data_IF_940966724347
#
_entry.id   IF_940966724347
#
_cell.length_a   1.000
_cell.length_b   1.000
_cell.length_c   1.000
_cell.angle_alpha   90.00
_cell.angle_beta   90.00
_cell.angle_gamma   90.00
#
_symmetry.space_group_name_H-M   'P 1'
#
loop_
_entity.id
_entity.type
_entity.pdbx_description
1 polymer ?
#
# COMPACT_ATOMS: atom_id res chain seq x y z
N UNK A 1 24.04 6.85 34.97
CA UNK A 1 24.96 6.60 33.55
C UNK A 1 24.43 4.76 33.63
N UNK A 2 23.74 4.65 32.99
CA UNK A 2 24.38 3.46 31.95
C UNK A 2 23.70 3.76 30.80
N UNK A 3 24.62 3.25 29.30
CA UNK A 3 24.36 3.68 27.93
C UNK A 3 23.98 2.56 27.61
N UNK A 4 22.30 2.20 27.38
CA UNK A 4 22.48 1.03 26.77
C UNK A 4 22.44 1.23 25.13
N UNK A 5 23.75 0.67 24.65
CA UNK A 5 23.65 0.90 23.17
C UNK A 5 23.08 -0.32 22.11
N UNK A 6 22.47 0.64 20.96
CA UNK A 6 21.97 -0.06 20.20
C UNK A 6 22.50 -1.04 19.55
N UNK A 7 22.09 -1.86 18.69
CA UNK A 7 22.89 -2.97 18.24
C UNK A 7 21.89 -2.96 17.05
N UNK A 8 22.61 -2.52 16.33
CA UNK A 8 22.46 -2.18 14.37
C UNK A 8 22.37 -3.60 14.03
N UNK A 9 21.35 -4.63 13.68
CA UNK A 9 21.62 -5.47 12.96
C UNK A 9 21.97 -5.21 11.49
N UNK A 10 22.93 -5.13 10.84
CA UNK A 10 23.80 -4.93 9.73
C UNK A 10 22.74 -6.22 8.59
N UNK A 11 21.93 -6.69 8.17
CA UNK A 11 21.56 -7.62 7.36
C UNK A 11 21.83 -7.00 6.05
N UNK A 12 22.92 -7.55 5.56
CA UNK A 12 24.07 -7.42 4.47
C UNK A 12 23.11 -7.35 3.14
N UNK A 13 23.57 -6.18 2.57
CA UNK A 13 23.39 -5.65 1.23
C UNK A 13 23.51 -6.72 0.22
N UNK A 14 24.59 -8.09 0.47
CA UNK A 14 24.68 -8.95 -0.32
C UNK A 14 23.80 -10.04 -1.12
N UNK A 15 22.91 -10.95 0.39
CA UNK A 15 21.87 -11.59 -0.21
C UNK A 15 20.69 -10.95 -0.83
N UNK A 16 20.89 -9.43 -1.33
CA UNK A 16 19.82 -8.63 -1.59
C UNK A 16 19.48 -8.66 -3.37
N UNK A 17 20.92 -8.98 -3.41
CA UNK A 17 20.96 -8.70 -5.25
C UNK A 17 21.46 -10.21 -5.85
N UNK A 18 20.63 -11.29 -5.23
CA UNK A 18 20.88 -12.14 -5.63
C UNK A 18 19.83 -13.21 -6.23
N UNK A 19 18.62 -12.69 -5.90
CA UNK A 19 16.77 -13.06 -6.52
C UNK A 19 16.73 -12.76 -8.02
N UNK A 20 17.07 -11.24 -8.25
CA UNK A 20 16.94 -11.32 -9.97
C UNK A 20 17.98 -11.95 -10.80
N UNK A 21 19.10 -12.20 -10.58
CA UNK A 21 19.91 -12.46 -11.16
C UNK A 21 19.68 -14.68 -11.09
N UNK A 22 19.12 -15.06 -10.09
CA UNK A 22 18.54 -16.67 -9.63
C UNK A 22 17.42 -16.25 -10.27
N UNK A 23 16.76 -15.46 -10.78
CA UNK A 23 15.20 -15.57 -11.40
C UNK A 23 16.18 -15.23 -13.03
N UNK A 24 16.43 -14.46 -13.52
CA UNK A 24 17.96 -14.52 -14.53
C UNK A 24 17.87 -15.88 -15.33
N UNK A 25 19.17 -16.44 -14.43
CA UNK A 25 19.85 -17.64 -14.79
C UNK A 25 19.01 -18.83 -14.83
N UNK A 26 18.01 -19.00 -13.51
CA UNK A 26 17.15 -19.91 -14.07
C UNK A 26 15.81 -19.56 -15.20
N UNK A 27 15.57 -18.62 -16.07
CA UNK A 27 14.84 -18.37 -17.04
C UNK A 27 15.77 -18.15 -18.31
N UNK A 28 17.00 -18.31 -18.28
CA UNK A 28 17.57 -18.31 -19.37
C UNK A 28 18.04 -19.64 -20.43
N UNK A 29 17.36 -21.06 -19.61
CA UNK A 29 17.57 -21.93 -20.53
C UNK A 29 15.97 -21.98 -21.36
N UNK A 30 15.02 -21.63 -20.35
CA UNK A 30 13.71 -20.82 -21.24
C UNK A 30 13.45 -19.81 -22.15
N UNK A 31 13.44 -19.72 -22.95
CA UNK A 31 12.95 -18.49 -24.03
C UNK A 31 11.55 -18.56 -24.38
N UNK A 32 11.01 -18.30 -23.57
CA UNK A 32 9.22 -18.44 -23.85
C UNK A 32 9.03 -16.79 -25.27
N UNK A 33 8.14 -16.71 -25.73
CA UNK A 33 8.45 -16.10 -26.64
C UNK A 33 7.34 -14.62 -26.52
N UNK A 34 6.63 -14.57 -25.07
CA UNK A 34 6.15 -13.03 -24.55
C UNK A 34 6.46 -13.61 -23.31
N UNK A 35 7.00 -12.72 -21.94
CA UNK A 35 7.00 -12.98 -20.69
C UNK A 35 6.02 -10.93 -20.47
N UNK A 36 4.97 -11.47 -19.77
CA UNK A 36 4.62 -10.59 -18.65
C UNK A 36 4.24 -11.31 -17.42
N UNK A 37 4.23 -9.92 -17.07
CA UNK A 37 4.44 -9.47 -15.42
C UNK A 37 3.13 -8.52 -15.37
N UNK A 38 2.11 -8.87 -13.95
CA UNK A 38 1.44 -7.96 -13.78
C UNK A 38 1.54 -8.48 -12.02
N UNK A 39 1.68 -7.24 -10.83
CA UNK A 39 1.55 -7.02 -9.76
C UNK A 39 0.83 -5.81 -9.17
N UNK A 40 0.03 -6.69 -8.46
CA UNK A 40 -0.83 -5.58 -7.71
C UNK A 40 -0.10 -5.35 -6.26
N UNK A 41 0.54 -4.06 -6.23
CA UNK A 41 1.67 -3.91 -5.39
C UNK A 41 0.87 -3.84 -4.02
N UNK A 42 -0.20 -3.70 -3.11
CA UNK A 42 -0.96 -3.75 -2.06
C UNK A 42 -1.57 -5.00 -1.67
N UNK A 43 -2.01 -5.86 -2.60
CA UNK A 43 -2.48 -7.15 -1.85
C UNK A 43 -0.84 -8.34 -2.20
N UNK A 44 -0.03 -7.71 -3.05
CA UNK A 44 1.53 -8.55 -3.70
C UNK A 44 0.94 -10.07 -4.07
N UNK A 45 -0.57 -9.64 -4.91
CA UNK A 45 -0.77 -10.57 -5.75
C UNK A 45 -0.17 -10.79 -6.89
N UNK A 46 0.29 -11.40 -7.25
CA UNK A 46 0.94 -11.12 -8.98
C UNK A 46 0.49 -12.73 -10.07
N UNK A 47 0.48 -11.86 -11.19
CA UNK A 47 -0.01 -12.54 -12.47
C UNK A 47 1.44 -13.13 -13.14
N UNK A 48 1.74 -13.91 -13.80
CA UNK A 48 2.81 -14.34 -14.71
C UNK A 48 2.16 -14.85 -15.78
N UNK A 49 2.71 -14.01 -17.21
CA UNK A 49 1.83 -14.82 -18.53
C UNK A 49 3.44 -14.90 -19.20
N UNK A 50 3.15 -16.45 -20.01
CA UNK A 50 4.42 -16.83 -20.77
C UNK A 50 3.91 -17.39 -21.90
N UNK A 51 4.26 -17.24 -23.14
CA UNK A 51 3.57 -17.78 -24.48
C UNK A 51 4.64 -18.78 -24.95
N UNK A 52 4.28 -19.99 -25.50
CA UNK A 52 4.79 -20.88 -25.48
C UNK A 52 4.50 -21.25 -26.86
N UNK A 53 5.86 -21.67 -27.45
CA UNK A 53 5.84 -22.12 -28.48
C UNK A 53 6.72 -23.79 -28.74
N UNK A 54 5.39 -24.54 -28.91
CA UNK A 54 5.44 -25.99 -29.24
C UNK A 54 5.13 -26.60 -30.30
N UNK A 55 6.09 -26.46 -31.34
CA UNK A 55 6.28 -27.36 -32.80
C UNK A 55 5.79 -28.76 -32.70
N UNK A 56 4.89 -28.60 -33.83
CA UNK A 56 3.92 -29.78 -33.81
C UNK A 56 4.53 -31.01 -34.30
N UNK A 57 4.61 -32.80 -34.58
CA UNK A 57 5.09 -33.37 -34.74
C UNK A 57 6.26 -34.23 -34.45
N UNK A 58 7.26 -35.51 -34.73
CA UNK A 58 7.83 -36.08 -34.13
C UNK A 58 8.70 -35.02 -32.91
N UNK A 59 9.14 -34.00 -32.98
CA UNK A 59 9.39 -33.23 -31.92
C UNK A 59 8.53 -33.18 -30.49
N UNK A 60 7.41 -32.77 -30.34
CA UNK A 60 6.79 -33.09 -29.69
C UNK A 60 6.41 -34.16 -28.46
N UNK A 61 6.71 -35.34 -29.41
CA UNK A 61 6.56 -36.92 -29.02
C UNK A 61 7.98 -37.13 -27.50
N UNK A 62 8.86 -36.71 -28.05
CA UNK A 62 9.87 -36.79 -26.89
C UNK A 62 10.46 -35.52 -26.21
N UNK A 63 9.61 -34.46 -26.52
CA UNK A 63 10.23 -32.95 -25.80
C UNK A 63 9.09 -32.66 -24.74
N UNK A 64 9.74 -32.77 -23.46
CA UNK A 64 9.29 -31.58 -22.26
C UNK A 64 9.39 -30.39 -22.45
N UNK A 65 8.41 -29.16 -21.86
CA UNK A 65 8.99 -28.16 -21.76
C UNK A 65 9.46 -28.38 -19.73
N UNK A 66 10.81 -27.68 -19.51
CA UNK A 66 10.53 -27.02 -18.32
C UNK A 66 10.84 -26.04 -17.86
N UNK A 67 9.66 -25.52 -17.08
CA UNK A 67 9.34 -24.35 -16.25
C UNK A 67 10.26 -24.04 -15.31
N UNK A 68 10.63 -22.94 -15.09
CA UNK A 68 11.16 -23.70 -13.55
C UNK A 68 10.35 -23.13 -12.62
N UNK A 69 10.02 -23.76 -11.22
CA UNK A 69 9.46 -23.61 -10.04
C UNK A 69 9.83 -21.63 -9.59
N UNK A 70 8.87 -20.79 -9.64
CA UNK A 70 8.86 -19.72 -9.07
C UNK A 70 8.16 -19.57 -7.58
N UNK A 71 9.31 -19.90 -6.23
CA UNK A 71 8.87 -19.95 -5.19
C UNK A 71 7.30 -19.15 -4.93
N UNK A 72 6.54 -19.38 -4.29
CA UNK A 72 4.93 -18.74 -3.99
C UNK A 72 4.39 -18.48 -5.70
N UNK A 73 4.33 -19.14 -6.50
CA UNK A 73 3.68 -19.00 -7.62
C UNK A 73 3.25 -20.70 -7.82
N UNK A 74 1.97 -21.00 -8.69
CA UNK A 74 1.23 -22.36 -8.99
C UNK A 74 1.07 -21.72 -10.01
N UNK A 75 0.58 -22.81 -10.99
CA UNK A 75 -0.10 -22.69 -12.33
C UNK A 75 -1.57 -22.37 -11.97
N UNK A 76 -2.16 -21.86 -12.77
CA UNK A 76 -3.38 -21.19 -12.67
C UNK A 76 -4.05 -21.51 -13.67
N UNK A 77 -3.91 -21.43 -14.93
CA UNK A 77 -4.28 -22.27 -16.22
C UNK A 77 -2.98 -22.43 -17.51
N UNK A 78 -3.49 -23.02 -18.63
CA UNK A 78 -3.06 -23.44 -19.86
C UNK A 78 -4.24 -22.98 -20.39
N UNK A 79 -3.98 -22.41 -21.55
CA UNK A 79 -4.38 -22.30 -23.05
C UNK A 79 -3.79 -22.47 -24.19
N UNK A 80 -4.44 -23.24 -25.59
CA UNK A 80 -4.10 -23.02 -26.55
C UNK A 80 -4.47 -22.10 -27.42
N UNK A 81 -4.08 -22.11 -29.01
CA UNK A 81 -4.15 -21.32 -29.65
C UNK A 81 -5.58 -20.70 -29.97
N UNK A 82 -6.47 -21.70 -29.62
CA UNK A 82 -8.04 -21.53 -30.06
C UNK A 82 -8.81 -21.06 -29.24
N UNK A 83 -7.96 -20.79 -27.64
CA UNK A 83 -8.44 -19.79 -26.40
C UNK A 83 -9.45 -21.21 -25.33
N UNK A 84 -8.73 -22.06 -25.59
CA UNK A 84 -9.83 -23.88 -24.62
C UNK A 84 -8.79 -23.75 -23.84
N UNK A 85 -9.05 -23.97 -22.93
CA UNK A 85 -8.71 -24.27 -21.77
C UNK A 85 -7.70 -25.75 -21.48
N UNK A 86 -6.76 -26.34 -21.42
CA UNK A 86 -6.20 -27.25 -21.40
C UNK A 86 -6.25 -28.05 -20.02
N UNK A 87 -6.60 -29.07 -19.98
CA UNK A 87 -6.78 -29.96 -18.81
C UNK A 87 -5.25 -30.38 -18.61
N UNK A 88 -4.70 -29.67 -17.10
CA UNK A 88 -2.99 -29.87 -16.75
C UNK A 88 -3.02 -31.36 -15.66
N UNK A 89 -4.51 -31.92 -15.18
CA UNK A 89 -4.13 -32.82 -14.01
C UNK A 89 -3.11 -33.97 -14.92
N UNK A 90 -2.98 -34.51 -16.04
CA UNK A 90 -2.26 -35.46 -16.63
C UNK A 90 -1.51 -34.75 -17.47
N UNK A 91 -0.99 -33.94 -17.80
CA UNK A 91 0.29 -32.87 -18.43
C UNK A 91 1.37 -32.75 -17.63
N UNK A 92 1.22 -32.39 -16.68
CA UNK A 92 2.06 -31.68 -15.64
C UNK A 92 2.71 -32.51 -14.49
N UNK A 93 3.68 -32.71 -14.24
CA UNK A 93 4.56 -33.25 -12.94
C UNK A 93 5.75 -32.14 -12.73
N UNK A 94 5.51 -31.98 -11.09
CA UNK A 94 5.70 -30.67 -10.65
C UNK A 94 6.85 -31.04 -9.34
N UNK A 95 8.50 -30.84 -9.88
CA UNK A 95 9.63 -30.94 -9.24
C UNK A 95 9.97 -30.07 -8.71
N UNK A 96 10.83 -29.92 -7.27
CA UNK A 96 10.99 -29.02 -6.24
C UNK A 96 11.90 -28.13 -6.73
N UNK A 97 12.29 -27.91 -7.92
CA UNK A 97 12.96 -26.56 -8.64
C UNK A 97 12.10 -26.54 -10.58
N UNK A 98 11.76 -27.24 -10.59
CA UNK A 98 11.06 -27.25 -12.01
C UNK A 98 9.30 -27.98 -11.93
N UNK A 99 8.63 -27.09 -12.87
CA UNK A 99 7.29 -27.73 -13.67
C UNK A 99 7.90 -28.16 -14.75
N UNK A 100 7.68 -29.50 -15.38
CA UNK A 100 7.71 -30.31 -16.48
C UNK A 100 6.40 -30.38 -16.99
N UNK A 101 6.35 -29.92 -18.25
CA UNK A 101 4.96 -30.34 -18.96
C UNK A 101 5.25 -31.08 -19.94
N UNK A 102 4.33 -31.83 -20.21
CA UNK A 102 4.66 -33.33 -20.85
C UNK A 102 4.08 -32.96 -22.78
N UNK A 103 4.51 -32.82 -23.63
CA UNK A 103 3.91 -32.40 -24.45
C UNK A 103 3.38 -33.09 -25.63
N UNK A 104 3.50 -34.36 -25.18
CA UNK A 104 2.83 -35.32 -25.84
C UNK A 104 1.40 -35.30 -25.55
N UNK A 105 1.04 -35.01 -24.60
CA UNK A 105 -0.21 -34.78 -23.91
C UNK A 105 -1.39 -33.75 -23.92
N UNK A 106 -0.72 -32.55 -24.41
CA UNK A 106 -1.07 -31.19 -24.81
C UNK A 106 -1.99 -31.58 -26.19
N UNK A 107 -3.50 -30.31 -26.07
CA UNK A 107 -3.95 -30.42 -27.74
C UNK A 107 -3.45 -30.17 -29.16
N UNK A 108 -3.66 -30.76 -30.31
CA UNK A 108 -3.26 -30.05 -31.90
C UNK A 108 -2.54 -28.66 -31.27
N UNK A 109 -2.22 -27.71 -31.06
CA UNK A 109 -1.27 -26.31 -31.20
C UNK A 109 -0.29 -26.18 -31.26
N UNK A 110 0.37 -25.41 -31.69
CA UNK A 110 1.76 -24.72 -31.86
C UNK A 110 1.92 -23.58 -30.50
N UNK A 111 0.99 -22.76 -30.28
CA UNK A 111 1.28 -21.90 -29.26
C UNK A 111 0.01 -21.95 -27.95
N UNK A 112 1.07 -22.01 -27.09
CA UNK A 112 -0.01 -22.06 -25.42
C UNK A 112 0.88 -20.66 -25.13
N UNK A 113 -0.95 -20.34 -24.16
CA UNK A 113 -0.09 -19.27 -22.75
C UNK A 113 -0.42 -20.23 -21.96
N UNK A 114 0.51 -20.20 -21.14
CA UNK A 114 0.39 -20.36 -19.75
C UNK A 114 0.37 -19.28 -18.71
N UNK A 115 -0.48 -19.45 -18.21
CA UNK A 115 -0.43 -18.04 -16.29
C UNK A 115 -0.29 -18.64 -14.95
N UNK A 116 0.78 -18.36 -14.80
CA UNK A 116 0.74 -18.74 -13.05
C UNK A 116 0.37 -17.31 -12.34
N UNK A 117 -0.25 -17.94 -10.91
CA UNK A 117 -0.53 -17.13 -10.12
C UNK A 117 0.43 -17.32 -9.08
N UNK A 118 0.78 -15.99 -7.92
CA UNK A 118 1.29 -16.17 -6.94
C UNK A 118 1.42 -14.87 -5.93
N UNK A 119 2.05 -14.63 -5.34
CA UNK A 119 2.91 -13.29 -4.18
C UNK A 119 3.93 -13.51 -4.18
N UNK A 120 3.93 -12.13 -4.33
CA UNK A 120 5.56 -11.47 -4.49
C UNK A 120 5.96 -11.03 -3.32
N UNK A 121 6.76 -11.23 -2.60
CA UNK A 121 7.26 -11.09 -1.36
C UNK A 121 7.76 -9.51 -1.34
N UNK A 122 7.44 -9.09 0.01
CA UNK A 122 7.55 -7.35 -0.34
C UNK A 122 9.31 -6.92 -0.11
N UNK A 123 10.03 -7.44 0.10
CA UNK A 123 11.24 -7.72 0.05
C UNK A 123 11.91 -7.60 -1.40
N UNK A 124 11.00 -8.34 -2.30
CA UNK A 124 11.06 -8.37 -3.87
C UNK A 124 10.35 -6.87 -4.17
N UNK A 125 9.16 -6.75 -4.09
CA UNK A 125 8.79 -5.97 -4.05
C UNK A 125 9.45 -4.37 -3.90
N UNK A 126 10.13 -4.11 -3.07
CA UNK A 126 10.74 -3.25 -2.48
C UNK A 126 11.72 -2.78 -3.11
N UNK A 127 12.51 -4.18 -4.05
CA UNK A 127 13.61 -3.61 -4.80
C UNK A 127 13.12 -3.56 -6.64
N UNK A 128 11.58 -3.32 -6.30
CA UNK A 128 11.01 -3.51 -8.19
C UNK A 128 10.33 -2.07 -8.02
N UNK A 129 9.65 -1.62 -6.72
CA UNK A 129 8.92 -0.07 -7.20
C UNK A 129 9.84 0.29 -5.67
N UNK A 130 9.93 1.89 -5.57
CA UNK A 130 10.56 2.96 -4.97
C UNK A 130 9.50 4.13 -5.02
N UNK A 131 8.78 3.79 -3.38
CA UNK A 131 7.74 4.77 -3.21
C UNK A 131 8.66 5.74 -2.40
N UNK A 132 8.59 7.09 -2.45
CA UNK A 132 9.14 8.26 -1.89
C UNK A 132 8.28 8.55 -0.69
N UNK A 133 8.33 8.88 0.04
CA UNK A 133 7.93 9.01 1.33
C UNK A 133 7.36 10.28 1.53
N UNK A 134 6.11 11.32 1.43
CA UNK A 134 5.52 12.09 1.79
C UNK A 134 6.26 13.14 2.47
N UNK A 135 7.45 13.31 2.68
CA UNK A 135 8.28 14.39 3.47
C UNK A 135 8.02 15.58 3.02
N UNK A 136 8.41 16.53 1.44
CA UNK A 136 8.21 17.13 1.35
C UNK A 136 7.27 18.18 1.23
N UNK A 137 6.85 19.14 2.19
CA UNK A 137 5.36 19.92 2.31
C UNK A 137 5.36 20.86 1.83
N UNK A 138 5.14 21.42 0.97
CA UNK A 138 4.74 22.69 0.86
C UNK A 138 3.89 23.35 1.39
N UNK A 139 3.86 23.93 2.60
CA UNK A 139 2.21 24.69 3.61
C UNK A 139 2.47 26.14 3.10
N UNK A 140 0.95 26.51 2.98
CA UNK A 140 0.76 27.95 2.53
C UNK A 140 -0.35 27.61 4.08
N UNK A 141 -0.99 28.80 4.32
CA UNK A 141 -2.33 29.55 4.73
C UNK A 141 -3.39 29.10 4.29
N UNK A 142 -3.59 28.89 2.79
CA UNK A 142 -4.62 28.10 2.75
C UNK A 142 -4.32 26.16 2.51
N UNK A 143 -3.62 25.92 1.82
CA UNK A 143 -3.30 24.67 1.86
C UNK A 143 -2.07 23.83 2.20
N UNK A 144 -2.08 23.07 1.97
CA UNK A 144 -0.73 21.74 2.63
C UNK A 144 -0.76 21.13 1.07
N UNK A 145 0.59 21.09 0.81
CA UNK A 145 0.99 20.10 -0.54
C UNK A 145 1.85 19.75 -0.44
N UNK A 146 1.76 17.87 -0.64
CA UNK A 146 2.87 17.04 -0.35
C UNK A 146 3.02 16.49 -1.86
N UNK A 147 4.55 16.52 -2.07
CA UNK A 147 5.01 15.90 -3.27
C UNK A 147 5.06 13.86 -3.37
N UNK A 148 4.48 13.46 -3.74
CA UNK A 148 4.41 12.39 -4.33
C UNK A 148 5.65 11.70 -5.84
N UNK A 149 6.22 10.80 -5.11
CA UNK A 149 6.80 10.26 -6.65
C UNK A 149 7.04 8.67 -6.21
N UNK A 150 6.83 7.88 -6.99
CA UNK A 150 6.82 6.27 -7.67
C UNK A 150 7.52 5.44 -8.50
N UNK A 151 8.64 5.41 -8.51
CA UNK A 151 9.11 4.24 -9.70
C UNK A 151 9.67 3.04 -10.19
N UNK A 152 9.65 2.63 -10.82
CA UNK A 152 10.49 0.87 -11.04
C UNK A 152 11.72 1.17 -11.38
N UNK A 153 12.23 0.64 -10.54
CA UNK A 153 13.95 0.56 -10.20
C UNK A 153 14.42 -0.31 -10.98
N UNK A 154 15.45 -0.11 -11.48
CA UNK A 154 15.98 -0.69 -12.58
C UNK A 154 15.63 -1.09 -13.65
N UNK A 155 14.98 -0.31 -14.47
CA UNK A 155 13.69 -0.86 -15.91
C UNK A 155 14.71 -1.36 -16.73
N UNK A 156 16.45 -0.75 -17.16
CA UNK A 156 17.08 -1.87 -18.17
C UNK A 156 17.05 -3.51 -17.68
N UNK A 157 17.23 -3.88 -16.54
CA UNK A 157 17.22 -5.21 -16.17
C UNK A 157 15.99 -5.78 -16.45
N UNK A 158 14.96 -4.82 -15.91
CA UNK A 158 13.28 -5.10 -15.93
C UNK A 158 13.02 -5.27 -17.46
N UNK A 159 13.17 -4.98 -18.41
CA UNK A 159 13.23 -5.43 -19.63
C UNK A 159 14.03 -6.05 -20.56
N UNK A 160 14.87 -6.94 -20.25
CA UNK A 160 15.81 -7.68 -20.79
C UNK A 160 15.00 -9.04 -20.39
N UNK A 161 14.00 -8.98 -18.70
CA UNK A 161 13.79 -9.92 -18.40
C UNK A 161 12.00 -9.93 -19.18
N UNK A 162 11.40 -9.12 -18.97
CA UNK A 162 9.84 -8.96 -19.60
C UNK A 162 9.38 -8.09 -20.39
N UNK A 163 8.63 -8.72 -21.52
CA UNK A 163 8.24 -7.54 -22.64
C UNK A 163 7.32 -6.86 -22.18
N UNK A 164 6.81 -6.85 -20.92
CA UNK A 164 5.85 -5.81 -19.67
C UNK A 164 5.96 -6.48 -18.56
N UNK A 165 6.20 -5.71 -17.73
CA UNK A 165 5.91 -5.08 -16.51
C UNK A 165 4.79 -4.06 -16.31
N UNK A 166 3.57 -4.53 -15.24
CA UNK A 166 2.59 -3.52 -14.69
C UNK A 166 2.76 -4.15 -13.49
N UNK A 167 2.96 -2.19 -12.56
CA UNK A 167 2.33 -2.49 -11.02
C UNK A 167 1.36 -1.93 -11.23
N UNK A 168 0.62 -2.48 -10.42
CA UNK A 168 -0.99 -1.74 -10.21
C UNK A 168 -1.13 -1.44 -8.28
N UNK A 169 -1.73 -0.48 -8.70
CA UNK A 169 -2.13 -0.15 -6.70
C UNK A 169 -0.69 0.44 -6.24
N UNK A 170 0.37 1.20 -6.47
CA UNK A 170 1.31 1.45 -6.29
C UNK A 170 0.89 2.74 -5.19
N UNK A 171 1.00 2.33 -3.69
CA UNK A 171 0.63 3.36 -2.77
C UNK A 171 1.67 4.66 -2.12
N UNK A 172 1.64 5.35 -2.35
CA UNK A 172 1.92 6.20 -1.78
C UNK A 172 1.37 7.21 -0.76
N UNK A 173 1.36 6.60 0.80
CA UNK A 173 0.68 6.94 1.91
C UNK A 173 1.07 8.45 2.41
N UNK A 174 0.17 9.22 2.65
CA UNK A 174 0.23 10.73 3.34
C UNK A 174 -0.38 10.97 4.72
N UNK A 175 0.27 11.01 5.93
CA UNK A 175 -0.08 11.90 6.93
C UNK A 175 -0.61 13.25 7.34
N UNK A 176 -1.58 13.48 7.18
CA UNK A 176 -2.31 14.97 7.16
C UNK A 176 -2.38 15.06 8.61
N UNK A 177 -1.80 16.30 9.60
CA UNK A 177 -1.72 16.79 10.67
C UNK A 177 -3.61 17.33 11.01
N UNK A 178 -4.16 17.25 11.51
CA UNK A 178 -5.68 17.42 11.64
C UNK A 178 -5.70 18.11 13.09
N UNK A 179 -4.71 18.15 14.14
CA UNK A 179 -4.99 18.26 15.08
C UNK A 179 -5.04 20.26 15.59
N UNK A 180 -4.41 20.52 15.03
CA UNK A 180 -4.09 22.22 15.05
C UNK A 180 -4.90 22.80 13.92
N UNK A 181 -5.43 22.35 13.05
CA UNK A 181 -7.15 22.69 12.42
C UNK A 181 -7.99 22.43 12.92
N UNK A 182 -8.64 21.55 14.24
CA UNK A 182 -9.41 21.02 14.55
C UNK A 182 -9.33 22.14 16.36
N UNK A 183 -8.20 21.72 17.11
CA UNK A 183 -8.14 22.82 18.17
C UNK A 183 -7.84 24.19 18.26
N UNK A 184 -7.56 24.98 17.23
CA UNK A 184 -7.58 26.22 16.94
C UNK A 184 -9.00 26.79 16.47
N UNK A 185 -10.24 25.85 16.52
CA UNK A 185 -11.35 26.33 16.25
C UNK A 185 -12.02 25.58 16.99
N UNK A 186 -12.30 25.22 17.98
CA UNK A 186 -12.62 25.14 19.36
C UNK A 186 -12.70 25.70 19.94
N UNK A 187 -14.28 26.27 20.43
CA UNK A 187 -14.84 27.19 21.10
C UNK A 187 -14.17 26.88 22.76
N UNK A 188 -13.75 28.14 23.72
CA UNK A 188 -13.25 28.11 24.69
C UNK A 188 -13.66 27.28 25.77
N UNK A 189 -14.88 27.00 25.99
CA UNK A 189 -15.88 26.36 26.96
C UNK A 189 -15.64 24.87 26.51
N UNK A 190 -15.82 24.08 25.20
CA UNK A 190 -15.33 22.92 24.93
C UNK A 190 -13.40 22.63 25.18
N UNK A 191 -12.95 23.42 25.03
CA UNK A 191 -11.19 23.49 25.27
C UNK A 191 -10.96 22.86 26.57
N UNK A 192 -11.75 23.96 27.69
CA UNK A 192 -11.64 23.91 29.10
C UNK A 192 -12.18 22.58 29.41
N UNK A 193 -12.88 22.03 29.02
CA UNK A 193 -13.46 20.86 29.05
C UNK A 193 -12.84 19.67 28.90
N UNK A 194 -12.26 19.84 27.50
CA UNK A 194 -11.44 18.82 27.33
C UNK A 194 -10.23 18.65 27.87
N UNK A 195 -9.80 19.65 28.06
CA UNK A 195 -8.17 19.84 29.21
C UNK A 195 -8.75 19.17 30.60
N UNK A 196 -9.38 19.72 30.96
CA UNK A 196 -9.86 18.97 32.26
C UNK A 196 -9.86 17.38 32.35
N UNK A 197 -10.77 17.09 31.55
CA UNK A 197 -10.85 15.56 30.92
C UNK A 197 -9.61 15.05 30.67
N UNK A 198 -8.68 15.78 29.83
CA UNK A 198 -7.11 15.26 30.22
C UNK A 198 -6.20 15.32 30.85
N UNK A 199 -6.60 15.63 31.62
CA UNK A 199 -5.65 15.87 33.26
C UNK A 199 -6.42 14.74 34.45
N UNK A 200 -7.35 14.73 34.03
CA UNK A 200 -8.51 13.60 34.58
C UNK A 200 -7.83 12.21 34.51
N UNK A 201 -7.66 12.09 33.61
CA UNK A 201 -7.09 10.71 32.74
C UNK A 201 -5.72 10.69 33.22
N UNK A 202 -4.94 11.65 33.32
CA UNK A 202 -3.62 11.76 33.62
C UNK A 202 -3.34 11.16 35.22
N UNK A 203 -4.09 12.22 35.93
CA UNK A 203 -3.86 12.17 37.22
C UNK A 203 -4.53 10.87 37.42
N UNK A 204 -5.29 10.24 37.11
CA UNK A 204 -6.07 8.43 36.83
C UNK A 204 -4.24 7.39 36.66
N UNK A 205 -3.42 8.17 36.15
CA UNK A 205 -2.30 7.00 35.91
C UNK A 205 -1.33 7.46 37.00
N UNK A 206 -1.15 8.14 37.76
CA UNK A 206 -0.53 8.80 38.92
C UNK A 206 -0.48 7.83 40.11
N UNK A 207 -2.04 7.41 40.34
CA UNK A 207 -1.89 6.99 41.38
C UNK A 207 -1.95 7.89 43.13
N UNK A 208 -1.89 8.58 42.66
CA UNK A 208 -1.90 9.79 44.15
C UNK A 208 -3.58 10.69 44.22
N UNK A 209 -4.10 9.89 45.07
CA UNK A 209 -5.89 10.35 45.57
C UNK A 209 -5.85 11.68 45.59
N UNK A 210 -4.83 12.32 45.90
CA UNK A 210 -5.07 13.63 45.81
C UNK A 210 -5.51 14.46 44.41
N UNK A 211 -4.50 14.24 43.77
CA UNK A 211 -4.70 14.68 42.51
C UNK A 211 -5.88 14.02 41.68
N UNK A 212 -6.26 13.11 41.67
CA UNK A 212 -7.57 12.98 40.92
C UNK A 212 -8.68 13.15 41.61
N UNK A 213 -8.88 13.73 43.05
CA UNK A 213 -9.91 14.04 44.00
C UNK A 213 -10.12 15.79 42.80
N UNK A 214 -8.60 16.48 42.99
CA UNK A 214 -8.12 18.00 42.67
C UNK A 214 -9.03 17.88 40.74
N UNK A 215 -8.53 17.07 40.45
CA UNK A 215 -8.49 16.90 38.25
C UNK A 215 -9.97 16.57 38.40
N UNK A 216 -10.73 15.49 39.28
CA UNK A 216 -12.36 15.44 39.13
C UNK A 216 -13.29 16.76 39.31
N UNK A 217 -13.00 17.40 40.84
CA UNK A 217 -13.50 18.52 40.54
C UNK A 217 -13.49 19.54 39.79
N UNK A 218 -12.26 19.83 39.23
CA UNK A 218 -12.21 20.62 37.73
C UNK A 218 -12.97 20.17 36.64
N UNK A 219 -13.06 19.13 36.15
CA UNK A 219 -13.74 18.85 35.50
C UNK A 219 -15.66 18.99 35.60
N UNK A 220 -15.92 18.82 36.86
CA UNK A 220 -17.26 19.16 37.43
C UNK A 220 -17.81 20.70 37.43
N UNK A 221 -16.42 21.09 37.37
CA UNK A 221 -17.18 22.57 37.65
C UNK A 221 -16.39 23.44 36.20
N UNK A 222 -15.30 22.85 35.60
CA UNK A 222 -14.97 23.29 34.39
C UNK A 222 -16.23 22.67 32.83
N UNK A 223 -16.97 21.55 33.63
CA UNK A 223 -17.91 20.72 32.28
C UNK A 223 -18.35 21.75 31.24
N UNK A 224 -17.89 21.40 29.79
CA UNK A 224 -18.62 22.26 29.02
C UNK A 224 -20.23 21.92 29.35
N UNK A 225 -21.34 22.69 29.22
CA UNK A 225 -22.42 22.34 28.67
C UNK A 225 -22.53 21.28 27.54
N UNK A 226 -21.77 21.58 26.64
CA UNK A 226 -21.86 19.59 25.28
C UNK A 226 -21.64 18.52 25.77
N UNK A 227 -22.52 17.25 26.01
CA UNK A 227 -22.27 16.58 26.38
C UNK A 227 -21.11 15.92 25.42
N UNK A 228 -19.51 15.30 26.37
CA UNK A 228 -18.45 14.34 25.46
C UNK A 228 -19.15 13.58 24.44
N UNK A 229 -20.41 13.24 24.75
CA UNK A 229 -20.89 12.06 23.83
C UNK A 229 -21.06 12.88 22.06
N UNK A 230 -22.05 14.31 22.19
CA UNK A 230 -21.62 14.82 20.95
C UNK A 230 -20.49 15.26 20.34
N UNK A 231 -19.56 15.97 21.21
CA UNK A 231 -17.99 15.94 20.88
C UNK A 231 -17.30 14.75 20.29
N UNK A 232 -17.68 13.32 21.20
CA UNK A 232 -17.06 12.10 20.16
C UNK A 232 -17.42 12.23 18.67
N UNK A 233 -18.89 12.28 18.57
CA UNK A 233 -19.72 12.37 17.83
C UNK A 233 -19.34 13.35 16.64
N UNK A 234 -19.14 14.50 16.76
CA UNK A 234 -18.42 15.07 15.85
C UNK A 234 -16.81 15.27 15.56
N UNK A 235 -16.03 14.84 16.36
CA UNK A 235 -15.01 14.18 16.08
C UNK A 235 -14.74 13.06 14.93
N UNK A 236 -15.79 12.00 15.35
CA UNK A 236 -16.20 11.38 14.40
C UNK A 236 -16.92 11.72 12.95
N UNK A 237 -17.49 12.77 12.87
CA UNK A 237 -18.09 13.15 11.50
C UNK A 237 -16.81 13.71 10.64
N UNK A 238 -16.36 14.80 11.72
CA UNK A 238 -14.91 15.36 11.37
C UNK A 238 -13.60 14.47 10.51
N UNK A 239 -13.93 13.39 10.91
CA UNK A 239 -12.79 12.52 10.39
C UNK A 239 -13.48 11.33 9.92
N UNK A 240 -14.66 11.36 9.05
CA UNK A 240 -15.12 10.38 8.68
C UNK A 240 -14.79 10.78 6.87
N UNK A 241 -14.17 9.50 6.26
CA UNK A 241 -13.86 9.46 4.94
C UNK A 241 -14.47 9.85 4.29
N UNK A 242 -15.86 10.47 4.21
CA UNK A 242 -16.71 10.76 2.91
C UNK A 242 -16.62 12.52 3.17
N UNK A 243 -16.66 12.80 4.91
CA UNK A 243 -16.53 14.16 5.26
C UNK A 243 -14.96 14.88 4.64
N UNK A 244 -14.00 13.80 4.75
CA UNK A 244 -12.86 14.49 5.00
C UNK A 244 -11.97 14.11 3.19
N UNK A 245 -12.85 13.34 2.55
CA UNK A 245 -12.28 13.58 0.84
C UNK A 245 -12.40 14.95 0.08
N UNK A 246 -13.66 15.43 1.00
CA UNK A 246 -13.91 16.62 0.33
C UNK A 246 -13.05 17.95 -0.01
N UNK A 247 -11.78 17.64 1.37
CA UNK A 247 -10.82 18.62 1.37
C UNK A 247 -9.62 18.06 0.68
N UNK A 248 -9.34 17.24 0.20
CA UNK A 248 -8.34 16.47 -0.54
C UNK A 248 -8.07 15.97 -2.01
N UNK A 249 -7.43 16.76 -2.75
CA UNK A 249 -7.45 16.55 -4.11
C UNK A 249 -5.89 16.12 -4.28
N UNK A 250 -6.17 15.22 -5.66
CA UNK A 250 -4.67 14.18 -5.80
C UNK A 250 -4.66 14.28 -7.32
N UNK A 251 -3.79 15.12 -7.41
CA UNK A 251 -3.29 15.79 -8.71
C UNK A 251 -2.64 13.65 -9.87
N UNK A 252 -3.13 14.05 -10.64
CA UNK A 252 -3.05 12.51 -11.88
C UNK A 252 -0.92 12.88 -12.33
N UNK A 253 -0.63 11.19 -12.13
CA UNK A 253 -0.95 9.89 -12.06
C UNK A 253 -1.31 9.74 -11.13
N UNK A 254 -1.91 9.97 -9.99
CA UNK A 254 -2.53 9.48 -9.02
C UNK A 254 -3.85 9.61 -8.70
N UNK A 255 -4.43 8.74 -8.25
CA UNK A 255 -5.74 8.74 -7.83
C UNK A 255 -6.13 8.55 -6.24
N UNK A 256 -6.88 9.14 -5.77
CA UNK A 256 -6.85 8.64 -4.40
C UNK A 256 -7.88 7.48 -4.16
N UNK A 257 -6.83 6.88 -3.27
CA UNK A 257 -7.35 5.44 -2.83
C UNK A 257 -8.04 5.46 -0.80
N UNK A 258 -7.78 4.93 -0.08
CA UNK A 258 -8.23 4.70 1.33
C UNK A 258 -7.45 5.76 2.01
N UNK A 259 -8.71 6.77 2.23
CA UNK A 259 -8.95 7.37 3.83
C UNK A 259 -9.05 6.59 5.06
N UNK A 260 -8.06 6.81 6.29
CA UNK A 260 -8.27 6.30 7.55
C UNK A 260 -8.09 7.45 8.42
N UNK A 261 -8.46 7.56 9.37
CA UNK A 261 -8.11 8.06 10.90
C UNK A 261 -7.34 7.02 11.64
N UNK A 262 -5.98 7.47 11.77
CA UNK A 262 -5.35 6.26 12.83
C UNK A 262 -6.33 6.41 14.40
N UNK A 263 -6.10 5.38 14.68
CA UNK A 263 -6.25 5.31 16.10
C UNK A 263 -6.77 6.33 16.73
N UNK A 264 -8.18 7.27 17.56
CA UNK A 264 -7.94 7.98 18.47
C UNK A 264 -7.74 6.95 19.58
N UNK A 265 -6.51 7.39 20.08
CA UNK A 265 -5.76 7.12 21.36
C UNK A 265 -6.18 8.48 22.40
N UNK A 266 -6.20 9.85 21.40
CA UNK A 266 -6.10 10.53 22.12
C UNK A 266 -7.62 11.45 22.43
N UNK A 267 -8.11 11.96 23.07
CA UNK A 267 -9.79 13.08 22.99
C UNK A 267 -9.93 13.63 21.82
N UNK A 268 -8.63 13.89 20.78
CA UNK A 268 -8.92 14.71 19.67
C UNK A 268 -7.97 13.81 18.72
N UNK A 269 -8.63 14.20 17.80
CA UNK A 269 -7.80 13.34 16.19
C UNK A 269 -6.69 14.36 15.84
N UNK A 270 -5.73 13.37 15.82
CA UNK A 270 -4.50 13.51 15.33
C UNK A 270 -4.08 13.88 13.84
N UNK A 271 -4.13 12.68 13.51
CA UNK A 271 -3.92 12.61 11.93
C UNK A 271 -4.38 12.40 11.15
N UNK A 272 -5.04 11.93 10.14
CA UNK A 272 -5.49 11.70 8.56
C UNK A 272 -4.15 10.81 8.05
N UNK A 273 -4.75 9.29 7.66
CA UNK A 273 -4.01 8.77 6.71
C UNK A 273 -4.95 8.54 5.62
N UNK A 274 -3.99 9.35 4.26
CA UNK A 274 -4.51 9.36 2.61
C UNK A 274 -3.37 8.50 2.01
N UNK A 275 -4.20 7.63 1.39
CA UNK A 275 -3.13 6.85 0.17
C UNK A 275 -3.79 7.44 -0.84
N UNK A 276 -2.62 8.04 -1.58
CA UNK A 276 -2.68 7.94 -3.45
C UNK A 276 -1.79 7.01 -4.19
N UNK A 277 -3.03 6.15 -4.94
CA UNK A 277 -2.85 5.05 -5.64
C UNK A 277 -2.02 5.38 -7.39
N UNK A 278 -1.02 4.89 -7.87
CA UNK A 278 -0.86 4.97 -9.36
C UNK A 278 -0.87 3.28 -9.80
N UNK A 279 -0.04 3.71 -11.41
CA UNK A 279 0.16 2.42 -12.19
C UNK A 279 1.15 2.79 -12.85
N UNK A 280 2.43 1.67 -12.92
CA UNK A 280 3.80 2.16 -13.17
C UNK A 280 3.62 0.67 -14.35
N UNK A 281 4.26 0.99 -15.15
CA UNK A 281 4.70 0.03 -16.46
C UNK A 281 6.10 0.33 -16.61
N UNK A 282 6.31 -0.48 -17.58
CA UNK A 282 8.04 -0.32 -18.22
C UNK A 282 8.16 0.71 -19.46
N UNK A 283 6.78 1.08 -19.61
CA UNK A 283 6.90 2.45 -20.63
C UNK A 283 6.71 3.78 -19.91
N UNK A 284 5.90 3.74 -18.79
CA UNK A 284 5.80 4.74 -17.45
C UNK A 284 5.95 3.93 -16.75
N UNK A 285 7.76 4.40 -16.39
CA UNK A 285 8.27 3.67 -14.94
C UNK A 285 8.10 4.24 -13.95
N UNK A 286 8.14 5.88 -14.47
CA UNK A 286 7.95 6.73 -12.50
C UNK A 286 6.32 7.60 -13.04
N UNK A 287 5.70 7.69 -11.61
CA UNK A 287 4.79 8.73 -11.42
C UNK A 287 5.29 9.74 -10.66
N UNK A 288 4.70 11.27 -10.95
CA UNK A 288 4.88 12.35 -10.07
C UNK A 288 3.51 12.89 -10.05
N UNK A 289 3.16 13.67 -8.74
CA UNK A 289 2.07 14.73 -9.03
C UNK A 289 2.49 14.95 -7.67
N UNK A 290 1.14 15.82 -7.07
CA UNK A 290 0.78 16.24 -5.75
C UNK A 290 -0.70 15.62 -4.99
N UNK A 291 -0.52 15.67 -4.03
CA UNK A 291 -1.91 15.13 -3.22
C UNK A 291 -1.64 16.81 -2.20
N UNK A 292 -3.15 17.68 -2.55
CA UNK A 292 -3.15 18.72 -1.66
C UNK A 292 -4.09 18.49 -0.60
N UNK A 293 -4.43 19.39 0.37
CA UNK A 293 -5.02 19.47 1.54
C UNK A 293 -5.41 20.67 1.90
N UNK A 294 -6.69 21.20 1.55
CA UNK A 294 -7.54 22.13 1.85
C UNK A 294 -7.92 23.04 3.01
N UNK A 295 -6.85 23.05 3.74
CA UNK A 295 -6.90 23.60 4.88
C UNK A 295 -7.73 24.46 5.62
N UNK A 296 -7.58 25.73 5.06
CA UNK A 296 -8.61 26.66 5.39
C UNK A 296 -9.95 26.38 5.48
N UNK A 297 -10.43 25.64 3.95
CA UNK A 297 -11.51 25.07 3.65
C UNK A 297 -12.52 24.36 5.05
N UNK A 298 -11.42 23.32 5.05
CA UNK A 298 -11.60 22.30 6.00
C UNK A 298 -11.74 22.81 7.66
N UNK A 299 -11.11 24.10 7.78
CA UNK A 299 -11.14 24.70 9.22
C UNK A 299 -12.55 25.38 9.35
N UNK A 300 -13.05 25.90 8.18
CA UNK A 300 -13.89 26.59 7.89
C UNK A 300 -15.40 25.76 8.48
N UNK A 301 -15.33 24.65 7.58
CA UNK A 301 -16.38 23.60 7.72
C UNK A 301 -16.32 22.80 9.34
N UNK A 302 -14.58 23.26 9.80
CA UNK A 302 -15.16 22.65 11.54
C UNK A 302 -16.15 23.66 12.52
N UNK A 303 -15.18 24.99 12.16
CA UNK A 303 -15.64 26.03 12.80
C UNK A 303 -16.89 26.13 12.73
N UNK A 304 -17.71 25.79 11.49
CA UNK A 304 -19.44 25.84 11.38
C UNK A 304 -19.96 24.74 12.38
N UNK A 305 -19.42 23.65 12.14
CA UNK A 305 -19.95 22.36 13.02
C UNK A 305 -19.68 22.44 14.23
N UNK A 306 -18.94 23.22 15.26
CA UNK A 306 -18.70 23.97 16.35
C UNK A 306 -19.67 24.56 17.10
N UNK A 307 -20.20 25.46 15.96
CA UNK A 307 -20.73 26.60 16.12
C UNK A 307 -22.25 25.66 16.32
N UNK A 308 -22.96 24.69 15.47
CA UNK A 308 -24.05 23.80 15.43
C UNK A 308 -24.30 22.96 17.13
N UNK A 309 -23.30 23.14 17.86
CA UNK A 309 -23.35 22.25 18.89
C UNK A 309 -23.42 23.12 19.95
N UNK A 310 -22.92 24.51 20.14
CA UNK A 310 -22.37 25.44 21.15
C UNK A 310 -23.37 26.18 21.54
#
# INVERSE_FOLDING_TARGET
MVITTAVSASVSINAVTEWIPKVIDVLKPFKPEIKKMSINYKSRDAEMSLALNIPEGFRRKFRNIEIPRYQNFEINYMMDESFDEVNLNNIISIDPRKINIKCSNLPASEKYLLNLKGVVPQIALDKIVYVQPSINKDRTEKAERYWLSSMIRDVETLEELWDGLNVDDVTAGVNIGIDRSISTKLPENIKEGLDALNNYAIAGKTGDRNEVLKAWRLRQTKGSKVKLKEMFELFKTLTETKFFSGFVDVESPYNLGKIENKEILNTLPDDMYVEALTKLTLKQPTAEGYMSFRKKEYEKCVEKKFQDIS
#
